data_IF_411944462809
#
_entry.id   IF_411944462809
#
_cell.length_a   1.000
_cell.length_b   1.000
_cell.length_c   1.000
_cell.angle_alpha   90.00
_cell.angle_beta   90.00
_cell.angle_gamma   90.00
#
_symmetry.space_group_name_H-M   'P 1'
#
loop_
_entity.id
_entity.type
_entity.pdbx_description
1 polymer ?
#
# COMPACT_ATOMS: atom_id res chain seq x y z
N UNK A 1 1.62 5.70 -0.12
CA UNK A 1 2.02 7.16 -0.17
C UNK A 1 1.83 7.70 1.55
N UNK A 2 2.79 8.29 2.06
CA UNK A 2 2.87 9.16 3.31
C UNK A 2 3.60 10.22 3.84
N UNK A 3 2.98 11.06 4.91
CA UNK A 3 3.96 11.89 5.39
C UNK A 3 3.19 12.26 6.92
N UNK A 4 4.63 12.50 8.11
CA UNK A 4 3.78 13.32 9.12
C UNK A 4 2.50 12.33 9.56
N UNK A 5 2.42 10.91 9.25
CA UNK A 5 0.95 10.12 10.17
C UNK A 5 1.31 8.74 10.66
N UNK A 6 2.35 9.18 11.79
CA UNK A 6 3.16 7.70 12.02
C UNK A 6 2.39 6.90 12.86
N UNK A 7 1.07 7.64 14.04
CA UNK A 7 0.23 6.54 14.31
C UNK A 7 -1.05 6.00 13.45
N UNK A 8 -1.19 6.60 12.63
CA UNK A 8 -1.53 6.17 11.25
C UNK A 8 -1.40 4.69 10.99
N UNK A 9 0.06 4.79 10.41
CA UNK A 9 1.07 3.69 10.10
C UNK A 9 1.23 2.95 11.20
N UNK A 10 1.19 3.03 12.29
CA UNK A 10 1.54 2.02 12.95
C UNK A 10 -0.42 0.85 13.22
N UNK A 11 -1.12 1.79 13.50
CA UNK A 11 -2.49 0.63 13.11
C UNK A 11 -2.82 0.04 11.90
N UNK A 12 -2.17 0.98 10.73
CA UNK A 12 -2.36 0.38 9.61
C UNK A 12 -1.22 -1.26 9.47
N UNK A 13 -0.46 -0.88 9.80
CA UNK A 13 0.82 -2.06 9.94
C UNK A 13 0.33 -3.54 11.02
N UNK A 14 -0.24 -2.86 11.64
CA UNK A 14 -1.33 -3.93 12.92
C UNK A 14 -2.17 -4.88 12.37
N UNK A 15 -3.06 -3.82 11.78
CA UNK A 15 -3.97 -4.65 11.45
C UNK A 15 -3.69 -5.08 9.72
N UNK A 16 -3.11 -4.78 8.87
CA UNK A 16 -3.06 -5.03 7.49
C UNK A 16 -1.89 -6.46 7.31
N UNK A 17 -0.65 -6.22 8.11
CA UNK A 17 -0.26 -7.40 8.01
C UNK A 17 -0.80 -8.82 8.37
N UNK A 18 -1.87 -8.97 9.72
CA UNK A 18 -2.13 -10.29 10.09
C UNK A 18 -3.59 -10.78 8.98
N UNK A 19 -4.31 -9.22 8.13
CA UNK A 19 -4.94 -9.52 6.95
C UNK A 19 -4.48 -9.93 5.88
N UNK A 20 -3.53 -9.70 5.57
CA UNK A 20 -2.90 -9.57 4.22
C UNK A 20 -2.21 -11.56 4.21
N UNK A 21 -1.35 -11.84 5.64
CA UNK A 21 -1.07 -12.76 5.86
C UNK A 21 -2.29 -14.05 5.60
N UNK A 22 -3.79 -13.71 6.03
CA UNK A 22 -4.58 -14.80 6.22
C UNK A 22 -5.21 -15.01 4.55
N UNK A 23 -4.87 -13.98 3.49
CA UNK A 23 -5.29 -13.88 2.31
C UNK A 23 -4.02 -14.92 1.73
N UNK A 24 -2.84 -15.56 2.53
CA UNK A 24 -1.96 -16.28 1.56
C UNK A 24 -1.02 -15.15 0.55
N UNK A 25 -0.79 -14.43 0.80
CA UNK A 25 -0.21 -13.13 -0.22
C UNK A 25 0.90 -13.06 0.00
N UNK A 26 1.78 -13.49 -1.54
CA UNK A 26 3.25 -13.03 -1.38
C UNK A 26 3.55 -11.41 -1.25
N UNK A 27 3.65 -10.61 -0.59
CA UNK A 27 3.58 -9.17 -0.31
C UNK A 27 5.18 -8.70 0.35
N UNK A 28 4.88 -7.80 0.06
CA UNK A 28 5.97 -6.05 0.45
C UNK A 28 4.87 -4.83 0.92
N UNK A 29 5.50 -4.33 2.20
CA UNK A 29 4.69 -3.00 2.14
C UNK A 29 5.89 -1.74 2.06
N UNK A 30 5.21 -1.17 0.91
CA UNK A 30 6.51 0.45 0.60
C UNK A 30 5.55 1.41 0.95
N UNK A 31 6.22 1.89 1.83
CA UNK A 31 5.59 3.22 2.65
C UNK A 31 6.58 4.34 2.11
N UNK A 32 6.02 4.81 1.10
CA UNK A 32 6.64 6.02 0.52
C UNK A 32 6.29 7.74 0.95
N UNK A 33 7.57 7.74 1.60
CA UNK A 33 7.09 8.88 2.30
C UNK A 33 7.67 10.25 1.76
N UNK A 34 7.25 11.40 1.54
CA UNK A 34 7.40 12.76 0.98
C UNK A 34 7.96 13.47 1.88
N UNK A 35 9.48 14.16 1.50
CA UNK A 35 10.47 14.93 2.32
C UNK A 35 9.78 16.36 2.36
N UNK A 36 10.30 17.19 3.14
CA UNK A 36 9.90 18.49 3.42
C UNK A 36 7.63 18.88 3.60
N UNK A 37 8.21 19.89 3.35
CA UNK A 37 6.42 20.46 3.71
C UNK A 37 5.69 21.02 2.37
N UNK A 38 6.54 21.30 1.53
CA UNK A 38 5.61 20.63 0.09
C UNK A 38 4.23 20.57 -0.09
N UNK A 39 3.77 20.92 -1.07
CA UNK A 39 2.19 20.55 -1.53
C UNK A 39 2.29 18.64 -1.34
N UNK A 40 1.45 17.90 -0.81
CA UNK A 40 1.54 16.80 -0.37
C UNK A 40 0.69 15.77 -1.76
N UNK A 41 1.79 15.37 -3.06
CA UNK A 41 1.53 14.93 -4.02
C UNK A 41 1.64 13.65 -4.03
N UNK A 42 0.20 12.79 -3.82
CA UNK A 42 -0.14 11.45 -3.82
C UNK A 42 0.19 10.99 -5.12
N UNK A 43 -0.26 11.33 -6.28
CA UNK A 43 -0.01 10.92 -7.43
C UNK A 43 1.68 10.52 -7.74
N UNK A 44 2.36 11.20 -7.42
CA UNK A 44 3.46 11.17 -7.55
C UNK A 44 4.35 10.04 -6.43
N UNK A 45 4.02 10.20 -5.43
CA UNK A 45 4.45 9.03 -4.47
C UNK A 45 3.65 7.53 -4.87
N UNK A 46 3.01 7.35 -5.21
CA UNK A 46 2.38 6.11 -6.46
C UNK A 46 3.10 5.84 -7.21
N UNK A 47 3.69 6.95 -8.28
CA UNK A 47 4.30 6.33 -9.27
C UNK A 47 6.34 5.86 -9.06
N UNK A 48 6.39 6.79 -7.59
CA UNK A 48 7.78 6.20 -6.73
C UNK A 48 7.33 4.75 -6.67
N UNK A 49 6.54 4.57 -5.87
CA UNK A 49 6.28 3.16 -4.91
C UNK A 49 6.67 2.36 -6.17
N UNK A 50 5.53 2.75 -7.17
CA UNK A 50 5.99 1.40 -8.58
C UNK A 50 7.62 1.27 -9.06
N UNK A 51 8.15 1.99 -9.15
CA UNK A 51 9.51 2.42 -9.96
C UNK A 51 10.08 1.60 -8.99
N UNK A 52 10.41 2.01 -7.85
CA UNK A 52 11.22 1.26 -6.54
C UNK A 52 10.69 0.23 -6.61
N UNK A 53 9.76 -0.09 -6.32
CA UNK A 53 9.58 -1.75 -5.78
C UNK A 53 9.90 -2.65 -6.75
N UNK A 54 9.55 -2.53 -8.25
CA UNK A 54 10.21 -2.92 -9.54
C UNK A 54 11.75 -3.15 -9.60
N UNK A 55 12.74 -2.18 -8.92
CA UNK A 55 13.98 -2.38 -9.30
C UNK A 55 14.31 -3.88 -7.69
N UNK A 56 13.52 -4.02 -6.63
CA UNK A 56 13.63 -4.72 -5.76
C UNK A 56 12.99 -6.22 -6.07
N UNK A 57 12.10 -6.25 -6.45
CA UNK A 57 11.41 -7.44 -7.07
C UNK A 57 10.30 -7.55 -8.73
N UNK A 58 10.62 -8.25 -9.40
CA UNK A 58 9.43 -8.22 -10.48
C UNK A 58 7.89 -8.82 -9.97
N UNK A 59 7.62 -7.53 -9.35
CA UNK A 59 6.09 -7.75 -8.44
C UNK A 59 5.13 -7.63 -9.90
N UNK A 60 4.16 -8.43 -9.31
CA UNK A 60 2.88 -8.95 -10.72
C UNK A 60 1.61 -7.62 -10.27
N UNK A 61 1.67 -7.98 -9.47
CA UNK A 61 0.63 -6.69 -8.32
C UNK A 61 0.83 -5.88 -7.81
N UNK A 62 -0.14 -4.23 -8.03
CA UNK A 62 0.54 -3.34 -7.11
C UNK A 62 -0.82 -2.83 -6.48
N UNK A 63 -0.84 -2.69 -5.22
CA UNK A 63 -1.87 -2.50 -4.98
C UNK A 63 -1.65 -1.28 -4.17
N UNK A 64 -2.57 0.18 -4.34
CA UNK A 64 -1.78 1.46 -4.15
C UNK A 64 -3.24 1.91 -2.80
N UNK A 65 -3.13 2.07 -1.63
CA UNK A 65 -3.19 2.34 -0.61
C UNK A 65 -3.09 3.58 0.38
N UNK A 66 -4.38 4.23 0.87
CA UNK A 66 -4.17 5.03 1.94
C UNK A 66 -3.66 4.87 3.49
N UNK A 67 -3.23 5.34 3.86
CA UNK A 67 -2.72 4.68 5.66
C UNK A 67 -4.09 4.27 6.50
N UNK A 68 -4.93 4.95 6.20
CA UNK A 68 -5.66 5.19 6.97
C UNK A 68 -7.33 4.82 6.60
N UNK A 69 -7.07 3.76 5.26
CA UNK A 69 -8.28 2.95 5.12
C UNK A 69 -8.06 1.53 6.12
N UNK A 70 -9.40 0.84 6.06
CA UNK A 70 -9.23 -0.31 6.45
C UNK A 70 -10.45 -1.21 6.12
N UNK A 71 -10.23 -2.48 5.89
CA UNK A 71 -10.92 -3.67 5.11
C UNK A 71 -11.59 -4.19 6.28
N UNK A 72 -12.96 -4.12 6.19
CA UNK A 72 -13.93 -4.35 7.13
C UNK A 72 -14.22 -6.71 6.83
N UNK A 73 -14.26 -7.09 6.09
CA UNK A 73 -14.37 -7.73 5.41
C UNK A 73 -12.97 -8.88 4.72
N UNK A 74 -12.65 -10.55 5.24
CA UNK A 74 -11.85 -10.80 5.12
C UNK A 74 -11.81 -11.00 2.94
N UNK A 75 -13.18 -11.14 2.78
CA UNK A 75 -13.60 -11.13 0.90
C UNK A 75 -13.14 -10.02 0.84
N UNK A 76 -12.66 -9.32 0.74
CA UNK A 76 -11.91 -8.09 0.01
C UNK A 76 -10.76 -7.99 -0.03
N UNK A 77 -10.29 -9.25 -1.59
CA UNK A 77 -8.94 -9.80 -1.19
C UNK A 77 -8.38 -8.15 -2.19
N UNK A 78 -7.07 -8.76 -1.98
CA UNK A 78 -5.57 -7.18 -2.08
C UNK A 78 -4.83 -8.38 -3.33
N UNK A 79 -5.75 -8.59 -4.28
CA UNK A 79 -5.10 -9.10 -5.12
C UNK A 79 -4.95 -8.53 -6.53
N UNK A 80 -4.73 -8.34 -7.70
CA UNK A 80 -4.78 -7.75 -8.87
C UNK A 80 -5.95 -9.16 -9.66
N UNK A 81 -6.91 -8.79 -11.10
CA UNK A 81 -7.38 -9.42 -11.69
C UNK A 81 -7.17 -9.53 -13.25
N UNK A 82 -8.11 -9.63 -14.27
CA UNK A 82 -7.71 -9.45 -15.54
C UNK A 82 -7.94 -7.93 -15.64
N UNK A 83 -8.62 -7.33 -14.77
CA UNK A 83 -9.10 -5.41 -14.96
C UNK A 83 -8.26 -4.34 -13.51
N UNK A 84 -8.26 -3.60 -13.64
CA UNK A 84 -8.11 -2.15 -12.91
C UNK A 84 -9.14 -2.85 -11.73
N UNK A 85 -9.01 -2.70 -10.26
CA UNK A 85 -9.86 -3.05 -9.67
C UNK A 85 -9.89 -1.76 -8.56
N UNK A 86 -11.25 -1.54 -7.93
CA UNK A 86 -11.29 -0.44 -7.11
C UNK A 86 -11.56 -1.41 -5.76
N UNK A 87 -10.63 -1.05 -4.79
CA UNK A 87 -11.23 -2.02 -3.33
C UNK A 87 -11.61 -1.31 -2.59
#
# INVERSE_FOLDING_TARGET
PYRNRESHLKLFLDIMHPFLKKQELDYTIFVINQHGDEEFNKGVLLNVGYIEAMKLYSFDCFIFHDVDLFPEDLRNLYKCGGRPRHL
#
